data_IF_380665309492
#
_entry.id   IF_380665309492
#
_cell.length_a   1.000
_cell.length_b   1.000
_cell.length_c   1.000
_cell.angle_alpha   90.00
_cell.angle_beta   90.00
_cell.angle_gamma   90.00
#
_symmetry.space_group_name_H-M   'P 1'
#
loop_
_entity.id
_entity.type
_entity.pdbx_description
1 polymer ?
#
# COMPACT_ATOMS: atom_id res chain seq x y z
N UNK A 1 10.86 -9.52 -18.34
CA UNK A 1 10.42 -9.04 -17.36
C UNK A 1 11.53 -9.06 -16.22
N UNK A 2 12.24 -7.74 -16.09
CA UNK A 2 13.25 -7.69 -14.53
C UNK A 2 12.48 -8.03 -13.35
N UNK A 3 12.73 -8.70 -12.43
CA UNK A 3 12.13 -8.65 -11.08
C UNK A 3 11.78 -7.23 -10.79
N UNK A 4 12.58 -6.11 -11.07
CA UNK A 4 11.92 -4.86 -10.57
C UNK A 4 10.60 -4.39 -11.28
N UNK A 5 10.38 -4.61 -12.75
CA UNK A 5 9.22 -4.50 -13.29
C UNK A 5 8.38 -4.91 -12.79
N UNK A 6 8.18 -6.32 -12.67
CA UNK A 6 7.20 -6.94 -11.72
C UNK A 6 6.70 -6.78 -10.28
N UNK A 7 7.48 -5.50 -9.75
CA UNK A 7 7.45 -5.64 -8.26
C UNK A 7 7.02 -3.70 -8.82
N UNK A 8 6.59 -3.33 -9.50
CA UNK A 8 6.33 -1.90 -10.02
C UNK A 8 5.05 -1.72 -10.74
N UNK A 9 4.76 -3.28 -11.35
CA UNK A 9 3.32 -3.44 -12.11
C UNK A 9 2.63 -3.68 -10.66
N UNK A 10 2.70 -4.90 -9.43
CA UNK A 10 2.53 -5.70 -8.89
C UNK A 10 2.04 -4.18 -8.04
N UNK A 11 2.46 -2.73 -7.67
CA UNK A 11 2.75 -1.89 -7.00
C UNK A 11 1.70 -1.04 -7.68
N UNK A 12 1.89 -1.01 -8.73
CA UNK A 12 1.00 0.14 -9.69
C UNK A 12 -0.65 -0.36 -9.62
N UNK A 13 -0.45 -1.62 -9.60
CA UNK A 13 -2.36 -2.52 -9.46
C UNK A 13 -3.16 -2.44 -8.25
N UNK A 14 -2.31 -2.00 -6.92
CA UNK A 14 -2.26 -1.81 -5.95
C UNK A 14 -2.56 -0.10 -5.89
N UNK A 15 -2.01 0.91 -6.10
CA UNK A 15 -2.42 2.35 -5.97
C UNK A 15 -3.46 2.42 -6.87
N UNK A 16 -3.55 1.99 -8.18
CA UNK A 16 -4.76 2.35 -8.85
C UNK A 16 -6.23 1.61 -8.43
N UNK A 17 -5.80 0.53 -7.69
CA UNK A 17 -7.31 -0.61 -7.23
C UNK A 17 -8.02 0.33 -6.12
N UNK A 18 -6.82 0.63 -5.00
CA UNK A 18 -7.26 0.81 -3.46
C UNK A 18 -7.29 2.67 -3.79
N UNK A 19 -6.32 3.64 -4.67
CA UNK A 19 -6.47 4.87 -4.16
C UNK A 19 -6.59 5.34 -5.38
N UNK A 20 -7.86 4.99 -6.05
CA UNK A 20 -8.55 5.69 -7.28
C UNK A 20 -9.38 6.83 -7.00
N UNK A 21 -9.52 7.65 -8.12
CA UNK A 21 -10.24 9.08 -8.09
C UNK A 21 -11.47 9.13 -7.01
N UNK A 22 -12.10 7.57 -7.07
CA UNK A 22 -13.35 7.75 -6.39
C UNK A 22 -13.10 7.90 -4.91
N UNK A 23 -12.38 7.40 -3.93
CA UNK A 23 -12.12 7.77 -2.83
C UNK A 23 -12.73 8.71 -2.13
N UNK A 24 -13.29 8.33 -0.79
CA UNK A 24 -13.34 9.63 0.11
C UNK A 24 -12.15 10.21 0.85
N UNK A 25 -11.21 9.35 0.79
CA UNK A 25 -10.24 9.84 1.79
C UNK A 25 -8.98 8.71 1.13
N UNK A 26 -7.73 8.22 1.86
CA UNK A 26 -6.95 7.30 1.53
C UNK A 26 -6.60 6.90 3.23
N UNK A 27 -7.33 7.79 3.95
CA UNK A 27 -7.49 6.82 5.04
C UNK A 27 -8.60 5.97 5.48
N UNK A 28 -9.91 6.33 4.26
CA UNK A 28 -10.84 5.10 4.25
C UNK A 28 -10.50 3.99 3.36
N UNK A 29 -10.34 4.79 2.28
CA UNK A 29 -9.94 3.25 1.12
C UNK A 29 -8.99 2.39 2.46
N UNK A 30 -7.70 2.67 2.87
CA UNK A 30 -7.01 1.38 3.57
C UNK A 30 -7.75 1.11 4.52
N UNK A 31 -9.09 1.87 5.31
CA UNK A 31 -9.88 1.11 5.86
C UNK A 31 -10.81 0.12 5.60
N UNK A 32 -11.07 0.51 4.74
CA UNK A 32 -12.06 -0.43 3.46
C UNK A 32 -11.06 -1.71 2.99
N UNK A 33 -10.22 -1.52 2.83
CA UNK A 33 -8.82 -2.33 2.22
C UNK A 33 -8.97 -3.66 3.29
N UNK A 34 -8.45 -3.03 4.41
CA UNK A 34 -8.41 -3.73 5.42
C UNK A 34 -10.31 -4.31 6.16
N UNK A 35 -10.86 -4.05 6.27
CA UNK A 35 -12.26 -4.46 6.59
C UNK A 35 -12.22 -5.14 5.66
N UNK A 36 -12.47 -5.55 4.52
CA UNK A 36 -12.98 -6.03 3.25
C UNK A 36 -12.34 -7.57 3.15
N UNK A 37 -10.87 -7.27 3.53
CA UNK A 37 -9.75 -8.19 2.79
C UNK A 37 -9.74 -9.20 4.29
N UNK A 38 -9.74 -10.79 3.89
CA UNK A 38 -9.02 -11.84 4.82
C UNK A 38 -7.44 -11.75 5.20
N UNK A 39 -6.92 -12.32 6.10
CA UNK A 39 -5.47 -11.57 6.65
C UNK A 39 -4.61 -12.32 5.28
N UNK A 40 -4.68 -12.97 4.70
CA UNK A 40 -3.96 -13.53 3.56
C UNK A 40 -3.91 -12.88 2.56
N UNK A 41 -4.87 -12.09 1.70
CA UNK A 41 -4.50 -11.05 1.41
C UNK A 41 -4.30 -9.51 1.82
N UNK A 42 -4.17 -9.10 3.23
CA UNK A 42 -3.58 -8.23 4.18
C UNK A 42 -1.94 -8.79 3.57
N UNK A 43 -1.75 -9.72 4.27
CA UNK A 43 -0.18 -10.65 4.24
C UNK A 43 0.45 -10.09 3.05
N UNK A 44 -0.24 -10.83 1.98
CA UNK A 44 0.61 -10.70 0.30
C UNK A 44 1.08 -9.10 -0.28
N UNK A 45 -0.37 -8.52 0.13
CA UNK A 45 -0.05 -6.73 -0.16
C UNK A 45 0.83 -6.27 0.61
N UNK A 46 0.84 -6.44 2.15
CA UNK A 46 2.25 -5.91 2.70
C UNK A 46 3.27 -6.45 1.85
N UNK A 47 3.72 -7.67 1.86
CA UNK A 47 4.94 -8.13 1.14
C UNK A 47 5.13 -7.60 -0.04
N UNK A 48 4.20 -7.23 -1.16
CA UNK A 48 4.99 -5.89 -2.23
C UNK A 48 5.28 -4.56 -1.86
N UNK A 49 4.52 -4.12 -1.21
CA UNK A 49 4.73 -2.96 -0.86
C UNK A 49 6.14 -3.34 -0.06
N UNK A 50 6.38 -4.17 0.86
CA UNK A 50 7.85 -4.04 1.14
C UNK A 50 8.80 -4.11 0.31
N UNK A 51 8.53 -5.23 -1.07
CA UNK A 51 9.27 -5.32 -1.70
C UNK A 51 9.95 -4.12 -2.54
N UNK A 52 8.66 -3.17 -2.98
CA UNK A 52 8.78 -2.10 -3.53
C UNK A 52 9.59 -0.94 -2.99
N UNK A 53 9.60 -1.33 -1.45
CA UNK A 53 10.31 -0.09 -0.55
C UNK A 53 11.80 -0.55 -0.31
N UNK A 54 12.13 -1.92 -0.53
CA UNK A 54 13.39 -2.34 -0.57
C UNK A 54 14.29 -2.12 -2.39
N UNK A 55 13.77 -1.54 -3.31
CA UNK A 55 13.60 -1.88 -5.13
C UNK A 55 15.36 -0.69 -4.65
N UNK A 56 16.29 -1.07 -5.33
CA UNK A 56 17.28 -0.16 -5.47
C UNK A 56 17.59 0.70 -6.70
N UNK A 57 16.38 1.54 -6.26
CA UNK A 57 15.96 3.19 -6.92
C UNK A 57 16.00 4.01 -5.87
N UNK A 58 16.25 5.33 -6.04
CA UNK A 58 16.40 6.07 -5.50
C UNK A 58 14.96 7.06 -4.57
N UNK A 59 14.40 7.31 -3.77
CA UNK A 59 14.00 7.95 -3.00
C UNK A 59 12.81 8.50 -3.40
N UNK A 60 13.44 9.34 -4.36
CA UNK A 60 12.92 10.39 -5.26
C UNK A 60 12.14 9.48 -6.39
N UNK A 61 12.78 8.34 -7.15
CA UNK A 61 12.13 7.56 -7.78
C UNK A 61 10.74 6.96 -7.64
N UNK A 62 11.24 6.33 -6.16
CA UNK A 62 9.72 5.90 -5.67
C UNK A 62 8.94 6.59 -5.27
N UNK A 63 9.13 8.40 -4.82
CA UNK A 63 7.90 8.61 -4.10
C UNK A 63 7.07 9.41 -5.82
N UNK A 64 7.81 9.37 -7.28
CA UNK A 64 7.27 9.91 -7.99
C UNK A 64 6.34 9.04 -8.25
N UNK A 65 6.72 7.57 -8.31
CA UNK A 65 6.07 6.58 -8.88
C UNK A 65 4.79 6.40 -7.93
N UNK A 66 4.81 6.56 -6.98
CA UNK A 66 3.69 6.56 -5.99
C UNK A 66 2.52 7.28 -6.58
N UNK A 67 3.18 9.14 -6.49
CA UNK A 67 2.67 9.93 -6.93
C UNK A 67 1.85 10.03 -8.03
N UNK A 68 2.55 9.77 -8.86
CA UNK A 68 1.66 9.44 -10.39
C UNK A 68 0.69 7.99 -10.46
N UNK A 69 0.71 7.45 -9.72
CA UNK A 69 -0.51 6.06 -9.59
C UNK A 69 -1.28 6.24 -8.70
N UNK A 70 -1.15 6.87 -7.22
CA UNK A 70 -2.23 6.95 -6.62
C UNK A 70 -2.83 8.43 -6.80
N UNK A 71 -4.27 8.01 -7.14
CA UNK A 71 -4.92 9.64 -6.84
C UNK A 71 -5.26 10.51 -5.62
N UNK A 72 -4.26 10.20 -4.96
CA UNK A 72 -3.54 11.00 -3.76
C UNK A 72 -3.66 12.77 -3.94
N UNK A 73 -3.84 13.64 -3.26
CA UNK A 73 -3.09 15.12 -3.35
C UNK A 73 -2.17 15.08 -1.99
N UNK A 74 -1.16 14.36 -1.90
CA UNK A 74 -0.11 14.63 -1.27
C UNK A 74 -0.02 16.21 -0.24
N UNK A 75 0.07 17.03 -0.85
CA UNK A 75 -0.41 18.22 -0.57
C UNK A 75 -0.80 18.47 0.94
N UNK A 76 -2.09 17.59 0.49
CA UNK A 76 -3.42 18.13 1.96
C UNK A 76 -3.08 17.05 3.47
N UNK A 77 -2.29 15.38 2.98
CA UNK A 77 -2.21 14.79 4.18
C UNK A 77 -0.59 15.35 4.66
N UNK A 78 0.12 16.21 4.37
CA UNK A 78 1.05 16.83 4.74
C UNK A 78 2.29 15.94 5.06
N UNK A 79 2.30 14.75 3.96
CA UNK A 79 3.31 13.35 4.02
C UNK A 79 3.82 13.08 2.48
N UNK A 80 5.26 13.75 2.37
CA UNK A 80 5.38 12.91 0.92
C UNK A 80 4.85 11.37 0.57
N UNK A 81 5.26 11.36 -0.63
CA UNK A 81 4.28 10.29 -1.23
C UNK A 81 5.00 8.49 -0.79
N UNK A 82 6.52 9.14 -0.22
CA UNK A 82 6.97 7.76 0.56
C UNK A 82 6.95 7.17 1.82
N UNK A 83 6.69 8.52 2.49
CA UNK A 83 6.48 8.56 3.82
C UNK A 83 5.18 7.64 4.10
N UNK A 84 4.11 8.33 3.26
CA UNK A 84 2.53 7.55 3.17
C UNK A 84 2.56 6.32 3.07
N UNK A 85 3.59 6.10 1.93
CA UNK A 85 3.55 4.27 1.84
C UNK A 85 3.81 3.55 3.06
N UNK A 86 5.22 3.83 3.43
CA UNK A 86 5.52 3.66 4.87
C UNK A 86 4.49 3.63 5.91
N UNK A 87 3.92 4.32 5.83
CA UNK A 87 3.01 4.66 6.86
C UNK A 87 1.81 3.42 6.93
N UNK A 88 1.01 3.36 5.46
CA UNK A 88 0.15 2.04 5.07
C UNK A 88 0.91 0.48 5.29
N UNK A 89 2.27 0.94 4.81
CA UNK A 89 3.24 -0.94 5.58
C UNK A 89 2.83 -1.13 6.89
N UNK A 90 2.79 0.10 7.98
CA UNK A 90 2.90 -0.22 9.65
C UNK A 90 1.77 -0.79 9.66
N UNK A 91 0.61 0.05 9.14
CA UNK A 91 -1.10 -0.11 9.42
C UNK A 91 -1.54 -1.49 9.31
N UNK A 92 -0.92 -1.67 7.78
CA UNK A 92 -1.37 -2.99 6.72
C UNK A 92 -0.50 -4.43 8.32
N UNK A 93 0.63 -4.35 8.79
CA UNK A 93 1.66 -4.93 9.52
C UNK A 93 0.82 -5.17 10.91
N UNK A 94 0.45 -4.46 11.39
CA UNK A 94 -1.13 -4.17 12.65
C UNK A 94 -1.98 -4.93 12.42
N UNK A 95 -2.49 -4.62 10.91
CA UNK A 95 -3.68 -5.03 10.62
C UNK A 95 -3.96 -7.07 10.34
N UNK A 96 -3.19 -7.21 9.79
CA UNK A 96 -2.87 -8.33 9.69
C UNK A 96 -2.32 -9.50 10.75
N UNK A 97 -1.66 -8.43 11.99
CA UNK A 97 -1.20 -9.24 13.22
C UNK A 97 -2.84 -9.57 14.18
N UNK A 98 -3.93 -8.59 13.88
CA UNK A 98 -4.97 -8.65 14.42
C UNK A 98 -6.00 -9.47 13.80
N UNK A 99 -6.21 -9.72 12.65
CA UNK A 99 -6.83 -10.26 11.71
C UNK A 99 -6.65 -11.70 12.09
N UNK A 100 -5.21 -12.24 11.79
CA UNK A 100 -4.64 -13.43 11.80
C UNK A 100 -4.87 -14.25 13.37
N UNK A 101 -5.18 -13.40 14.09
CA UNK A 101 -5.05 -14.02 15.58
C UNK A 101 -7.01 -14.60 15.52
N UNK A 102 -7.58 -13.59 15.06
CA UNK A 102 -9.15 -13.40 15.09
C UNK A 102 -9.44 -14.49 14.03
N UNK A 103 -8.80 -15.06 13.14
CA UNK A 103 -9.30 -16.06 12.60
C UNK A 103 -8.87 -17.60 13.02
N UNK A 104 -7.21 -17.48 13.98
CA UNK A 104 -7.28 -19.07 14.80
C UNK A 104 -8.22 -18.86 16.15
N UNK A 105 -8.89 -17.53 16.30
CA UNK A 105 -9.05 -18.15 17.56
C UNK A 105 -10.82 -18.22 17.17
N UNK A 106 -11.20 -18.77 15.88
CA UNK A 106 -12.27 -19.41 15.10
C UNK A 106 -12.11 -20.78 15.54
#
# INVERSE_FOLDING_TARGET
MCDQEKIKDEMFDFLASEFHQDIESPEEALQELIRESDYIVLDNTLKFIKKFLELKISQEEKSEFIKEHACIYFPAIGMTPLEWLKKIATDLEQSVKVKKAEEKGR
#
